data_IF_382924921427
#
_entry.id   IF_382924921427
#
_cell.length_a   1.000
_cell.length_b   1.000
_cell.length_c   1.000
_cell.angle_alpha   90.00
_cell.angle_beta   90.00
_cell.angle_gamma   90.00
#
_symmetry.space_group_name_H-M   'P 1'
#
loop_
_entity.id
_entity.type
_entity.pdbx_description
1 polymer ?
#
# COMPACT_ATOMS: atom_id res chain seq x y z
N UNK A 1 9.16 13.83 -23.53
CA UNK A 1 9.44 14.81 -22.60
C UNK A 1 8.82 14.41 -20.95
N UNK A 2 8.99 13.41 -20.50
CA UNK A 2 8.96 12.77 -19.50
C UNK A 2 9.79 13.76 -18.39
N UNK A 3 9.00 14.01 -16.95
CA UNK A 3 9.74 14.86 -16.26
C UNK A 3 10.08 13.57 -14.67
N UNK A 4 9.23 12.86 -14.47
CA UNK A 4 8.92 12.13 -13.49
C UNK A 4 8.26 10.78 -13.86
N UNK A 5 8.60 9.92 -13.27
CA UNK A 5 7.68 8.14 -13.86
C UNK A 5 7.52 8.11 -12.58
N UNK A 6 6.16 7.10 -12.10
CA UNK A 6 5.53 6.42 -10.78
C UNK A 6 5.24 4.88 -11.27
N UNK A 7 6.08 4.17 -10.74
CA UNK A 7 5.37 2.87 -11.21
C UNK A 7 4.74 1.90 -9.66
N UNK A 8 3.83 1.20 -10.42
CA UNK A 8 2.73 0.91 -9.09
C UNK A 8 2.94 -0.67 -9.81
N UNK A 9 2.65 -1.63 -8.31
CA UNK A 9 2.15 -2.70 -9.32
C UNK A 9 0.89 -3.17 -9.34
N UNK A 10 1.03 -4.06 -10.04
CA UNK A 10 -1.04 -4.82 -10.02
C UNK A 10 -1.87 -4.94 -8.71
N UNK A 11 -2.78 -4.25 -8.94
CA UNK A 11 -3.56 -3.82 -7.38
C UNK A 11 -5.11 -4.48 -7.57
N UNK A 12 -5.62 -5.81 -7.22
CA UNK A 12 -6.67 -6.48 -7.69
C UNK A 12 -8.07 -6.00 -7.15
N UNK A 13 -8.16 -4.46 -7.71
CA UNK A 13 -9.26 -3.80 -7.29
C UNK A 13 -10.53 -4.61 -7.71
N UNK A 14 -11.52 -4.42 -7.41
CA UNK A 14 -13.00 -4.56 -7.30
C UNK A 14 -12.69 -6.11 -7.83
N UNK A 15 -14.87 -6.48 -8.08
CA UNK A 15 -15.36 -8.28 -7.65
C UNK A 15 -14.40 -9.00 -8.45
N UNK A 16 -14.33 -8.90 -9.50
CA UNK A 16 -13.75 -9.45 -10.75
C UNK A 16 -12.50 -9.43 -10.94
N UNK A 17 -11.35 -8.73 -10.48
CA UNK A 17 -10.21 -8.24 -10.56
C UNK A 17 -9.31 -10.07 -11.04
N UNK A 18 -8.24 -9.51 -11.75
CA UNK A 18 -7.99 -10.99 -12.32
C UNK A 18 -6.49 -10.99 -11.15
N UNK A 19 -6.61 -11.81 -10.09
CA UNK A 19 -5.57 -12.11 -9.23
C UNK A 19 -4.46 -12.79 -9.44
N UNK A 20 -4.27 -13.56 -10.78
CA UNK A 20 -2.85 -13.83 -11.48
C UNK A 20 -2.18 -12.52 -11.97
N UNK A 21 -2.35 -11.75 -12.59
CA UNK A 21 -1.79 -10.79 -12.54
C UNK A 21 -0.93 -9.80 -11.71
N UNK A 22 -0.80 -10.38 -10.33
CA UNK A 22 -0.31 -10.51 -9.25
C UNK A 22 1.14 -9.92 -9.53
N UNK A 23 2.49 -9.76 -9.42
CA UNK A 23 3.60 -10.08 -9.82
C UNK A 23 4.51 -10.97 -8.98
N UNK A 24 4.89 -11.68 -9.16
CA UNK A 24 5.72 -12.82 -8.59
C UNK A 24 6.46 -12.13 -8.09
N UNK A 25 7.36 -12.84 -7.01
CA UNK A 25 8.44 -12.75 -5.67
C UNK A 25 9.48 -12.02 -6.80
N UNK A 26 10.01 -13.02 -7.52
CA UNK A 26 10.97 -12.97 -8.93
C UNK A 26 10.57 -11.53 -10.09
N UNK A 27 10.19 -11.55 -10.37
CA UNK A 27 9.39 -9.76 -11.27
C UNK A 27 9.18 -8.33 -10.33
N UNK A 28 9.05 -8.49 -8.95
CA UNK A 28 9.11 -7.51 -8.09
C UNK A 28 10.29 -7.34 -7.38
N UNK A 29 11.24 -8.46 -7.77
CA UNK A 29 12.43 -7.67 -6.95
C UNK A 29 13.53 -7.70 -8.32
N UNK A 30 13.33 -8.06 -9.68
CA UNK A 30 13.51 -7.57 -10.75
C UNK A 30 13.18 -6.15 -10.84
N UNK A 31 11.79 -5.47 -10.34
CA UNK A 31 11.09 -4.18 -10.78
C UNK A 31 12.22 -3.36 -9.39
N UNK A 32 12.33 -4.20 -8.05
CA UNK A 32 12.98 -3.40 -7.00
C UNK A 32 14.34 -2.70 -7.28
N UNK A 33 15.47 -3.40 -8.23
CA UNK A 33 16.90 -3.74 -9.01
C UNK A 33 16.56 -2.26 -9.77
N UNK A 34 16.08 -2.90 -10.81
CA UNK A 34 15.87 -2.14 -12.06
C UNK A 34 15.52 -0.34 -11.66
N UNK A 35 14.56 -0.11 -10.93
CA UNK A 35 14.02 1.02 -10.68
C UNK A 35 15.31 1.96 -9.77
N UNK A 36 16.37 0.81 -8.98
CA UNK A 36 17.40 1.64 -7.93
C UNK A 36 18.49 1.78 -9.19
N UNK A 37 18.46 0.99 -10.20
CA UNK A 37 19.79 0.97 -11.08
C UNK A 37 19.47 2.53 -11.98
N UNK A 38 18.11 2.45 -12.43
CA UNK A 38 17.38 3.61 -13.06
C UNK A 38 17.85 4.89 -12.76
N UNK A 39 17.56 5.17 -11.30
CA UNK A 39 17.74 6.23 -10.67
C UNK A 39 19.44 6.62 -10.74
N UNK A 40 20.05 5.54 -10.29
CA UNK A 40 21.70 5.83 -10.47
C UNK A 40 22.00 6.20 -11.86
N UNK A 41 21.28 5.99 -12.84
CA UNK A 41 22.19 6.35 -14.23
C UNK A 41 21.18 7.29 -14.81
N UNK A 42 19.99 8.03 -14.45
CA UNK A 42 19.18 8.52 -15.32
C UNK A 42 18.82 9.41 -14.60
N UNK A 43 19.25 10.84 -15.03
CA UNK A 43 18.40 12.10 -14.77
C UNK A 43 17.01 12.44 -14.86
N UNK A 44 15.96 11.30 -14.29
CA UNK A 44 14.59 11.32 -14.54
C UNK A 44 14.25 10.87 -13.01
N UNK A 45 13.42 11.76 -12.13
CA UNK A 45 12.51 11.65 -10.83
C UNK A 45 11.85 10.55 -11.33
N UNK A 46 11.94 9.42 -10.20
CA UNK A 46 11.25 8.10 -9.93
C UNK A 46 11.04 7.52 -9.04
N UNK A 47 9.69 7.29 -8.76
CA UNK A 47 9.22 6.86 -7.56
C UNK A 47 8.61 5.24 -8.01
N UNK A 48 8.94 4.60 -6.88
CA UNK A 48 8.32 3.01 -6.22
C UNK A 48 7.46 3.00 -5.66
N UNK A 49 6.06 2.81 -5.70
CA UNK A 49 5.31 3.31 -4.95
C UNK A 49 5.11 2.09 -3.67
N UNK A 50 5.37 0.52 -3.96
CA UNK A 50 5.31 -0.27 -3.04
C UNK A 50 6.51 -0.19 -2.69
N UNK A 51 8.01 0.08 -3.31
CA UNK A 51 9.25 -0.17 -2.60
C UNK A 51 10.00 0.96 -2.14
N UNK A 52 9.08 2.36 -1.76
CA UNK A 52 10.07 3.45 -1.58
C UNK A 52 9.41 3.57 -0.13
N UNK A 53 8.43 2.62 0.55
CA UNK A 53 7.49 3.08 1.70
C UNK A 53 9.37 3.38 2.59
N UNK A 54 10.19 2.86 2.41
CA UNK A 54 10.80 3.20 3.70
C UNK A 54 11.49 5.14 3.93
N UNK A 55 11.21 5.38 2.70
CA UNK A 55 11.84 6.87 2.77
C UNK A 55 10.38 7.78 3.06
N UNK A 56 9.33 7.02 3.50
CA UNK A 56 8.49 7.77 3.33
C UNK A 56 7.74 7.25 4.84
N UNK A 57 8.38 5.94 5.57
CA UNK A 57 8.20 5.62 6.85
C UNK A 57 6.90 4.81 6.64
N UNK A 58 6.72 4.35 5.92
CA UNK A 58 5.42 2.81 6.07
C UNK A 58 4.59 3.46 4.80
N UNK A 59 3.24 3.19 4.81
CA UNK A 59 2.29 3.40 3.63
C UNK A 59 1.51 4.51 4.17
N UNK A 60 1.32 5.70 2.91
CA UNK A 60 0.96 6.87 2.94
C UNK A 60 -0.45 7.10 3.26
N UNK A 61 -1.40 5.96 3.00
CA UNK A 61 -2.79 6.47 3.16
C UNK A 61 -3.41 6.37 4.46
N UNK A 62 -4.93 6.31 4.21
CA UNK A 62 -5.36 6.85 5.48
C UNK A 62 -5.29 8.17 6.54
N UNK A 63 -5.65 9.34 5.05
CA UNK A 63 -5.14 10.10 5.69
C UNK A 63 -3.64 11.09 5.98
N UNK A 64 -3.01 10.03 5.75
CA UNK A 64 -1.35 10.13 6.31
C UNK A 64 -0.84 11.51 5.64
N UNK A 65 -1.03 11.08 4.06
CA UNK A 65 -0.16 11.52 3.53
C UNK A 65 -1.31 11.78 2.14
N UNK A 66 -2.47 11.07 1.93
CA UNK A 66 -3.64 11.37 0.82
C UNK A 66 -4.59 10.75 1.35
N UNK A 67 -6.05 10.73 0.67
CA UNK A 67 -7.05 10.23 0.83
C UNK A 67 -7.74 9.94 -0.70
N UNK A 68 -8.65 9.35 -0.97
CA UNK A 68 -9.44 9.02 -1.71
C UNK A 68 -10.90 9.57 -1.17
N UNK A 69 -11.20 10.65 -2.12
CA UNK A 69 -12.98 10.98 -2.18
C UNK A 69 -13.21 10.16 -3.74
N UNK A 70 -14.22 9.41 -3.69
CA UNK A 70 -15.22 8.65 -4.91
C UNK A 70 -16.15 9.64 -5.61
N UNK A 71 -16.57 8.97 -6.64
CA UNK A 71 -17.66 9.79 -7.27
C UNK A 71 -18.69 10.30 -6.32
N UNK A 72 -19.05 9.49 -5.51
CA UNK A 72 -20.56 9.58 -4.36
C UNK A 72 -19.98 10.51 -3.45
N UNK A 73 -18.50 10.45 -3.23
CA UNK A 73 -18.54 11.75 -1.91
C UNK A 73 -17.85 10.54 -0.77
N UNK A 74 -18.21 9.27 -0.99
CA UNK A 74 -17.14 8.70 0.21
C UNK A 74 -15.89 8.73 0.64
N UNK A 75 -15.36 9.13 1.61
CA UNK A 75 -14.12 9.54 2.00
C UNK A 75 -13.43 7.81 2.23
N UNK A 76 -12.21 7.47 1.26
CA UNK A 76 -11.90 6.43 1.51
C UNK A 76 -10.38 6.43 1.90
N UNK A 77 -9.82 5.58 2.85
CA UNK A 77 -8.66 5.46 3.10
C UNK A 77 -7.25 5.81 2.18
N UNK A 78 -8.10 4.86 0.77
CA UNK A 78 -6.60 4.84 -0.21
C UNK A 78 -7.43 4.69 -1.70
N UNK A 79 -7.35 4.78 -2.43
CA UNK A 79 -7.96 4.76 -3.96
C UNK A 79 -8.11 3.35 -4.22
N UNK A 80 -6.86 2.16 -3.66
CA UNK A 80 -7.27 0.57 -4.02
C UNK A 80 -8.09 0.28 -2.46
N UNK A 81 -9.06 0.88 -1.83
CA UNK A 81 -9.45 0.45 -0.72
C UNK A 81 -10.62 0.66 -0.46
N UNK A 82 -11.46 0.58 -0.83
CA UNK A 82 -12.92 1.29 -0.88
C UNK A 82 -13.54 0.83 0.49
N UNK A 83 -13.38 1.32 1.09
CA UNK A 83 -14.02 0.86 2.11
C UNK A 83 -14.11 2.45 3.24
N UNK A 84 -15.51 2.59 3.86
CA UNK A 84 -15.74 3.94 4.49
C UNK A 84 -16.67 4.17 5.45
N UNK A 85 -16.47 5.09 6.34
CA UNK A 85 -17.14 5.52 7.21
C UNK A 85 -17.82 6.81 6.99
N UNK A 86 -17.40 7.53 6.17
CA UNK A 86 -17.44 8.88 6.58
C UNK A 86 -18.15 9.45 4.93
N UNK A 87 -19.04 10.33 4.15
CA UNK A 87 -19.35 10.74 3.11
C UNK A 87 -19.13 12.71 3.39
N UNK A 88 -18.52 13.03 2.27
CA UNK A 88 -18.28 14.69 2.09
C UNK A 88 -19.14 15.09 2.36
N UNK A 89 -20.73 14.81 1.68
CA UNK A 89 -21.60 15.55 1.65
C UNK A 89 -22.75 15.42 3.13
N UNK A 90 -22.17 14.67 4.03
CA UNK A 90 -22.63 14.39 5.67
C UNK A 90 -22.14 15.01 6.57
N UNK A 91 -20.47 14.94 6.21
CA UNK A 91 -19.31 15.65 7.48
C UNK A 91 -18.34 16.03 6.58
N UNK A 92 -17.72 17.33 7.35
CA UNK A 92 -16.43 17.87 7.01
C UNK A 92 -15.33 16.82 6.68
N UNK A 93 -14.24 17.61 5.75
CA UNK A 93 -13.20 16.49 5.59
C UNK A 93 -12.68 16.08 7.28
N UNK A 94 -12.37 17.50 8.03
CA UNK A 94 -11.52 16.83 9.63
C UNK A 94 -12.64 15.53 10.09
N UNK A 95 -13.65 15.45 9.98
CA UNK A 95 -14.48 14.50 10.50
C UNK A 95 -14.38 13.23 9.74
N UNK A 96 -14.17 13.27 8.87
CA UNK A 96 -13.74 11.91 8.00
C UNK A 96 -12.51 11.68 8.02
N UNK A 97 -11.57 12.15 8.18
CA UNK A 97 -9.76 12.04 8.77
C UNK A 97 -10.14 11.34 10.01
N UNK A 98 -11.37 11.65 11.34
CA UNK A 98 -11.55 10.82 12.40
C UNK A 98 -12.42 9.63 12.88
N UNK A 99 -13.16 9.28 11.45
CA UNK A 99 -13.52 8.08 11.32
C UNK A 99 -13.03 7.09 12.05
N UNK A 100 -14.06 5.69 12.27
CA UNK A 100 -13.48 4.71 12.69
C UNK A 100 -12.45 3.86 11.90
N UNK A 101 -12.54 3.99 10.52
CA UNK A 101 -11.22 3.36 9.39
C UNK A 101 -10.12 4.16 9.25
N UNK A 102 -10.17 5.65 9.31
CA UNK A 102 -9.04 6.08 9.09
C UNK A 102 -8.59 6.33 10.70
N UNK A 103 -9.23 6.08 11.54
CA UNK A 103 -8.24 5.79 13.15
C UNK A 103 -7.99 4.66 13.40
N UNK A 104 -8.34 3.00 12.38
CA UNK A 104 -7.69 2.01 12.72
C UNK A 104 -6.26 2.48 11.78
N UNK A 105 -6.12 3.07 10.53
CA UNK A 105 -5.15 3.78 9.82
C UNK A 105 -4.27 4.03 10.79
N UNK A 106 -4.43 4.96 11.55
CA UNK A 106 -3.86 6.30 12.46
C UNK A 106 -2.96 5.19 13.01
N UNK A 107 -3.68 4.36 14.41
CA UNK A 107 -3.27 3.75 15.19
C UNK A 107 -2.40 2.37 14.86
N UNK A 108 -2.88 2.25 13.34
CA UNK A 108 -1.84 0.84 12.84
C UNK A 108 -0.55 0.75 12.02
N UNK A 109 -0.22 2.60 11.83
CA UNK A 109 1.18 2.76 11.28
C UNK A 109 2.26 2.58 12.36
N UNK A 110 3.68 2.25 11.62
CA UNK A 110 3.54 1.60 10.17
C UNK A 110 3.03 0.26 10.66
N UNK A 111 2.45 -0.86 9.04
CA UNK A 111 1.80 -2.18 9.42
C UNK A 111 2.49 -2.86 9.14
N UNK A 112 3.61 -2.61 8.88
CA UNK A 112 4.70 -3.62 8.90
C UNK A 112 6.57 -3.16 9.24
N UNK A 113 7.27 -3.47 9.99
CA UNK A 113 8.69 -3.78 10.53
C UNK A 113 9.13 -3.28 9.00
N UNK A 114 9.19 -4.20 7.98
CA UNK A 114 9.68 -4.41 6.72
C UNK A 114 9.19 -3.67 6.02
N UNK A 115 9.65 -2.17 5.38
CA UNK A 115 9.21 -1.19 4.53
C UNK A 115 9.03 -1.92 3.28
N UNK A 116 9.72 -2.93 2.77
CA UNK A 116 8.76 -3.87 1.25
C UNK A 116 7.68 -4.54 1.61
N UNK A 117 6.62 -4.49 2.57
CA UNK A 117 5.55 -5.04 3.07
C UNK A 117 4.95 -4.04 4.22
N UNK A 118 4.42 -2.52 3.09
CA UNK A 118 3.74 -1.52 3.59
C UNK A 118 2.27 -1.75 3.43
N UNK A 119 1.96 -2.28 2.46
CA UNK A 119 0.40 -2.11 2.30
C UNK A 119 -0.53 -3.11 2.95
N UNK A 120 -1.64 -2.52 2.90
CA UNK A 120 -2.63 -3.16 4.27
C UNK A 120 -3.15 -4.39 3.62
N UNK A 121 -3.38 -3.81 2.20
CA UNK A 121 -3.99 -5.15 1.14
C UNK A 121 -3.09 -6.13 0.46
N UNK A 122 -1.48 -5.64 -0.14
CA UNK A 122 -1.07 -6.65 -1.14
C UNK A 122 -0.04 -7.02 0.16
N UNK A 123 0.38 -6.75 1.27
CA UNK A 123 0.61 -7.81 1.89
C UNK A 123 0.48 -7.81 3.58
N UNK A 124 -0.15 -7.36 3.85
CA UNK A 124 -0.91 -7.32 4.98
C UNK A 124 -2.63 -7.81 5.15
N UNK A 125 -3.22 -8.12 3.93
CA UNK A 125 -4.48 -8.71 4.54
C UNK A 125 -5.08 -9.18 4.92
N UNK A 126 -4.80 -9.76 6.46
CA UNK A 126 -5.82 -10.21 7.30
C UNK A 126 -5.33 -9.01 8.48
N UNK A 127 -5.04 -8.15 8.41
CA UNK A 127 -4.48 -6.83 8.56
C UNK A 127 -5.84 -5.61 8.25
N UNK A 128 -5.73 -5.66 7.21
CA UNK A 128 -7.03 -4.98 6.99
C UNK A 128 -8.37 -5.45 7.12
N UNK A 129 -8.51 -6.90 7.37
CA UNK A 129 -9.96 -7.75 7.58
C UNK A 129 -9.62 -7.44 8.71
N UNK A 130 -9.67 -7.54 9.63
CA UNK A 130 -9.34 -6.94 11.32
C UNK A 130 -9.97 -5.07 11.21
N UNK A 131 -9.25 -4.94 10.09
CA UNK A 131 -9.66 -3.08 10.41
C UNK A 131 -10.69 -2.65 10.10
N UNK A 132 -11.24 -3.42 8.95
CA UNK A 132 -12.50 -2.95 8.47
C UNK A 132 -13.82 -3.75 9.52
N UNK A 133 -13.26 -4.29 9.49
CA UNK A 133 -14.61 -5.78 10.60
C UNK A 133 -14.88 -4.64 12.20
N UNK A 134 -13.51 -3.58 12.69
CA UNK A 134 -13.34 -3.50 13.60
C UNK A 134 -14.09 -1.96 13.35
N UNK A 135 -13.90 -1.39 12.57
CA UNK A 135 -14.25 -0.11 11.75
C UNK A 135 -15.69 -0.38 11.84
N UNK A 136 -16.42 -1.30 11.55
CA UNK A 136 -17.80 -1.49 10.96
C UNK A 136 -17.36 -0.53 9.96
N UNK A 137 -16.50 -0.14 8.75
CA UNK A 137 -16.68 0.52 7.64
C UNK A 137 -16.88 -0.70 6.48
N UNK A 138 -18.28 0.00 5.94
CA UNK A 138 -18.82 -0.38 4.46
C UNK A 138 -18.19 -0.31 3.21
N UNK A 139 -18.36 -1.35 2.42
CA UNK A 139 -17.92 -1.14 0.80
C UNK A 139 -18.44 0.14 -0.02
N UNK A 140 -17.76 0.56 -0.36
CA UNK A 140 -18.21 2.03 -1.15
C UNK A 140 -17.43 2.13 -2.61
N UNK A 141 -17.69 0.59 -3.06
CA UNK A 141 -17.27 0.38 -4.40
C UNK A 141 -18.80 0.06 -5.46
N UNK A 142 -19.12 0.82 -6.27
CA UNK A 142 -20.61 1.68 -6.96
C UNK A 142 -21.30 0.80 -7.63
N UNK A 143 -20.28 -0.42 -8.24
CA UNK A 143 -20.89 -1.19 -9.22
C UNK A 143 -21.38 -2.45 -8.61
N UNK A 144 -20.24 -3.09 -7.77
CA UNK A 144 -20.28 -4.09 -7.56
C UNK A 144 -19.39 -4.28 -5.92
N UNK A 145 -20.45 -4.13 -4.84
CA UNK A 145 -19.50 -4.12 -3.84
C UNK A 145 -19.19 -5.81 -3.05
N UNK A 146 -18.04 -4.75 -2.61
CA UNK A 146 -16.99 -6.29 -2.70
C UNK A 146 -16.83 -6.24 -0.78
N UNK A 147 -16.82 -8.03 0.06
CA UNK A 147 -16.41 -7.38 1.02
C UNK A 147 -14.91 -7.63 1.52
N UNK A 148 -14.16 -7.18 2.68
CA UNK A 148 -13.26 -7.10 2.67
C UNK A 148 -12.58 -8.87 2.72
N UNK A 149 -13.36 -9.67 2.77
CA UNK A 149 -12.88 -10.83 3.05
C UNK A 149 -12.52 -11.06 1.61
N UNK A 150 -13.74 -11.07 0.44
CA UNK A 150 -13.16 -11.39 -0.58
C UNK A 150 -12.37 -10.47 -1.68
N UNK A 151 -12.08 -9.24 -1.14
CA UNK A 151 -10.48 -8.17 -1.55
C UNK A 151 -9.66 -9.19 -1.25
N UNK A 152 -9.57 -9.40 0.29
CA UNK A 152 -8.11 -9.56 0.57
C UNK A 152 -7.82 -11.36 0.21
N UNK A 153 -8.66 -12.14 0.28
CA UNK A 153 -8.73 -13.34 -0.29
C UNK A 153 -8.06 -13.67 -1.36
N UNK A 154 -7.70 -12.70 -2.22
CA UNK A 154 -7.21 -12.30 -3.73
C UNK A 154 -5.35 -11.89 -3.49
N UNK A 155 -5.12 -11.52 -2.32
CA UNK A 155 -3.95 -11.25 -1.94
C UNK A 155 -3.22 -12.34 -0.87
N UNK A 156 -3.92 -13.09 -0.69
CA UNK A 156 -3.40 -14.15 0.78
C UNK A 156 -2.06 -14.59 0.32
N UNK A 157 -2.16 -15.75 -1.28
CA UNK A 157 -1.00 -16.03 -1.76
C UNK A 157 -0.09 -15.34 -1.80
N UNK A 158 -0.03 -14.40 -2.31
CA UNK A 158 1.03 -13.09 -2.82
C UNK A 158 1.46 -12.56 -1.60
N UNK A 159 0.54 -12.53 -0.30
CA UNK A 159 1.29 -11.88 0.72
C UNK A 159 2.41 -12.91 1.21
N UNK A 160 1.60 -14.16 1.26
CA UNK A 160 2.59 -14.88 1.52
C UNK A 160 3.79 -15.59 1.11
N UNK A 161 3.95 -15.53 -0.60
CA UNK A 161 4.71 -15.89 -1.34
C UNK A 161 6.06 -14.57 -1.06
N UNK A 162 5.54 -13.62 -1.44
CA UNK A 162 6.19 -12.29 -0.98
C UNK A 162 6.81 -12.32 0.39
N UNK A 163 6.14 -12.70 1.74
CA UNK A 163 6.76 -12.25 2.79
C UNK A 163 8.31 -12.94 2.46
N UNK A 164 8.88 -14.09 2.52
CA UNK A 164 9.83 -14.48 2.68
C UNK A 164 11.11 -13.72 1.87
N UNK A 165 10.68 -13.46 0.89
CA UNK A 165 11.68 -12.89 -0.20
C UNK A 165 11.82 -11.23 0.35
N UNK A 166 10.93 -10.99 0.61
CA UNK A 166 10.77 -9.70 1.18
C UNK A 166 11.44 -9.06 2.52
N UNK A 167 11.30 -9.78 3.55
CA UNK A 167 12.52 -10.43 4.65
C UNK A 167 13.79 -10.54 4.20
N UNK A 168 14.19 -11.20 3.49
CA UNK A 168 15.77 -11.37 2.85
C UNK A 168 16.31 -10.37 2.04
N UNK A 169 15.90 -9.58 1.52
CA UNK A 169 15.78 -8.59 0.74
C UNK A 169 16.02 -6.90 1.58
N UNK A 170 15.16 -6.89 2.25
CA UNK A 170 15.38 -5.99 3.51
C UNK A 170 16.01 -6.19 4.61
N UNK A 171 16.41 -7.26 4.54
CA UNK A 171 17.39 -7.70 5.70
C UNK A 171 19.15 -7.55 5.27
N UNK A 172 19.35 -7.79 3.87
CA UNK A 172 20.37 -7.55 3.11
C UNK A 172 20.29 -5.57 3.12
N UNK A 173 19.05 -4.95 2.35
CA UNK A 173 19.65 -3.42 2.25
C UNK A 173 20.02 -3.07 3.47
N UNK A 174 18.83 -3.03 4.59
CA UNK A 174 19.78 -2.49 5.94
C UNK A 174 20.96 -2.84 6.40
N UNK A 175 21.74 -3.94 6.10
CA UNK A 175 22.50 -4.17 6.45
C UNK A 175 23.95 -3.96 5.43
N UNK A 176 23.67 -3.56 4.32
CA UNK A 176 24.62 -3.03 3.04
C UNK A 176 24.21 -0.83 3.74
N UNK A 177 23.45 -0.49 4.49
CA UNK A 177 22.94 0.85 4.54
C UNK A 177 24.14 1.19 5.68
N UNK A 178 23.85 -0.19 6.76
CA UNK A 178 24.72 0.06 8.03
C UNK A 178 26.38 0.15 7.61
N UNK A 179 26.76 -1.26 6.91
CA UNK A 179 28.08 -0.94 6.38
C UNK A 179 28.56 0.29 5.79
N UNK A 180 27.71 1.12 4.83
CA UNK A 180 28.20 2.28 4.06
C UNK A 180 28.27 3.41 5.57
N UNK A 181 27.32 3.02 6.29
CA UNK A 181 27.03 4.37 7.66
C UNK A 181 28.77 4.05 8.33
N UNK A 182 29.28 3.15 8.75
CA UNK A 182 30.47 2.83 9.35
C UNK A 182 31.71 3.36 8.81
N UNK A 183 31.84 3.13 7.35
CA UNK A 183 33.20 3.53 6.61
C UNK A 183 33.09 5.22 6.44
N UNK A 184 31.75 6.17 6.81
CA UNK A 184 31.90 7.37 6.38
C UNK A 184 32.24 7.97 7.43
N UNK A 185 32.37 7.76 8.89
CA UNK A 185 32.97 8.00 10.34
C UNK A 185 34.66 7.83 9.88
#
# INVERSE_FOLDING_TARGET
GCRFTWYFHYMPVGNDAAADLLPTPEQRIKMYDSVRRFRATKSLFTMDFQNDAEYVGGCIAGGRRYLHINANGDVDPCVFIHFSNANIKECTLLEALKSPIFMEYHKGQPFNKNMLRPCQMLENPELLRKMVERAGAKSTDLQSPETAEHLCAKCDHYAEVWKKQADELWSESQAKKAAKKSTTC
#
